data_IF_533999540928
#
_entry.id   IF_533999540928
#
_cell.length_a   1.000
_cell.length_b   1.000
_cell.length_c   1.000
_cell.angle_alpha   90.00
_cell.angle_beta   90.00
_cell.angle_gamma   90.00
#
_symmetry.space_group_name_H-M   'P 1'
#
loop_
_entity.id
_entity.type
_entity.pdbx_description
1 polymer ?
#
# COMPACT_ATOMS: atom_id res chain seq x y z
N UNK A 1 6.29 14.16 10.73
CA UNK A 1 7.55 14.98 10.73
C UNK A 1 8.71 13.33 10.44
N UNK A 2 9.27 13.62 9.25
CA UNK A 2 10.17 12.19 8.64
C UNK A 2 11.85 12.58 9.20
N UNK A 3 12.37 11.40 8.88
CA UNK A 3 13.70 11.38 9.51
C UNK A 3 14.67 12.55 9.25
N UNK A 4 14.56 12.99 8.18
CA UNK A 4 15.40 14.03 7.86
C UNK A 4 14.84 15.58 7.83
N UNK A 5 13.47 15.84 8.42
CA UNK A 5 13.10 16.40 8.84
C UNK A 5 13.80 16.72 10.91
N UNK A 6 13.66 15.46 11.55
CA UNK A 6 14.44 15.44 12.60
C UNK A 6 15.77 15.90 12.94
N UNK A 7 16.37 15.43 11.54
CA UNK A 7 18.15 15.40 11.64
C UNK A 7 18.44 16.80 11.34
N UNK A 8 17.60 17.74 10.51
CA UNK A 8 17.31 18.98 10.28
C UNK A 8 17.12 19.68 11.47
N UNK A 9 16.05 19.37 11.92
CA UNK A 9 15.58 19.99 13.75
C UNK A 9 16.98 19.72 14.89
N UNK A 10 17.45 18.68 15.18
CA UNK A 10 18.40 18.25 15.73
C UNK A 10 20.14 19.59 15.55
N UNK A 11 20.19 19.67 14.21
CA UNK A 11 21.41 20.56 13.66
C UNK A 11 21.01 21.41 13.65
N UNK A 12 20.19 22.30 13.79
CA UNK A 12 19.36 23.31 13.67
C UNK A 12 19.98 23.68 15.54
N UNK A 13 19.25 22.97 16.50
CA UNK A 13 19.65 23.05 17.79
C UNK A 13 20.90 22.97 17.77
N UNK A 14 21.76 21.83 17.65
CA UNK A 14 23.00 22.10 17.98
C UNK A 14 23.83 22.71 17.44
N UNK A 15 23.58 23.69 16.22
CA UNK A 15 24.36 24.75 15.34
C UNK A 15 23.75 26.34 16.24
N UNK A 16 23.40 26.12 17.23
CA UNK A 16 22.57 27.01 18.36
C UNK A 16 21.14 28.09 17.12
N UNK A 17 21.56 28.05 16.09
CA UNK A 17 20.75 28.36 15.64
C UNK A 17 18.45 28.38 16.16
N UNK A 18 18.51 27.38 16.44
CA UNK A 18 17.07 27.16 17.72
C UNK A 18 17.47 27.08 18.77
N UNK A 19 17.23 27.69 20.03
CA UNK A 19 17.07 27.16 21.35
C UNK A 19 16.58 25.35 21.15
N UNK A 20 16.76 25.06 22.30
CA UNK A 20 16.33 23.27 23.07
C UNK A 20 14.99 23.39 23.08
N UNK A 21 14.34 24.83 23.59
CA UNK A 21 13.39 25.12 23.87
C UNK A 21 12.25 24.86 22.93
N UNK A 22 13.07 25.63 21.79
CA UNK A 22 11.81 25.79 20.84
C UNK A 22 12.02 24.58 19.73
N UNK A 23 12.98 23.74 19.90
CA UNK A 23 13.11 22.69 19.37
C UNK A 23 12.16 21.50 19.81
N UNK A 24 11.97 21.31 21.56
CA UNK A 24 11.20 20.89 22.26
C UNK A 24 9.71 20.96 21.79
N UNK A 25 9.04 22.41 21.26
CA UNK A 25 7.89 22.42 21.20
C UNK A 25 7.73 22.36 19.86
N UNK A 26 8.78 22.09 18.86
CA UNK A 26 8.20 21.71 17.68
C UNK A 26 8.13 20.00 17.86
N UNK A 27 8.44 19.18 18.56
CA UNK A 27 8.76 17.67 18.81
C UNK A 27 7.36 17.83 19.73
N UNK A 28 7.02 18.74 20.22
CA UNK A 28 5.56 18.43 21.47
C UNK A 28 4.38 17.79 20.35
N UNK A 29 4.36 18.00 19.33
CA UNK A 29 3.15 17.67 18.30
C UNK A 29 3.79 16.03 17.72
N UNK A 30 4.48 16.11 17.82
CA UNK A 30 5.25 14.79 17.42
C UNK A 30 4.43 13.06 17.29
N UNK A 31 3.74 12.75 18.66
CA UNK A 31 2.62 11.95 18.67
C UNK A 31 1.62 11.63 17.63
N UNK A 32 0.79 12.55 17.16
CA UNK A 32 -0.22 12.89 17.07
C UNK A 32 -0.88 14.28 16.93
N UNK A 33 -1.86 14.42 16.07
CA UNK A 33 -2.75 15.83 16.27
C UNK A 33 -4.10 15.11 16.20
N UNK A 34 -4.51 15.85 17.64
CA UNK A 34 -6.16 15.69 17.87
C UNK A 34 -6.91 17.04 17.07
N UNK A 35 -7.60 16.66 16.14
CA UNK A 35 -8.37 17.11 15.50
C UNK A 35 -10.39 17.53 15.90
N UNK A 36 -10.34 16.64 17.24
CA UNK A 36 -11.90 16.21 17.88
C UNK A 36 -12.58 15.11 17.29
N UNK A 37 -12.70 14.62 16.36
CA UNK A 37 -13.00 13.43 15.46
C UNK A 37 -12.03 12.78 15.30
N UNK A 38 -10.54 12.97 15.19
CA UNK A 38 -9.60 12.32 14.70
C UNK A 38 -8.52 12.52 14.98
N UNK A 39 -7.52 11.51 15.38
CA UNK A 39 -6.37 11.43 15.83
C UNK A 39 -5.39 11.40 14.73
N UNK A 40 -4.84 12.22 14.24
CA UNK A 40 -3.25 11.81 12.85
C UNK A 40 -1.93 11.69 13.50
N UNK A 41 -1.57 10.65 13.28
CA UNK A 41 -0.39 10.15 13.51
C UNK A 41 0.58 10.81 12.66
N UNK A 42 1.10 11.91 12.91
CA UNK A 42 2.44 12.10 12.09
C UNK A 42 3.36 11.61 12.50
N UNK A 43 3.59 10.44 13.46
CA UNK A 43 4.92 9.88 13.59
C UNK A 43 5.53 8.76 13.34
N UNK A 44 4.07 8.16 12.85
CA UNK A 44 3.98 6.67 11.74
C UNK A 44 5.13 6.97 11.01
N UNK A 45 5.38 8.31 10.10
CA UNK A 45 6.73 7.19 9.21
C UNK A 45 8.02 7.51 9.81
N UNK A 46 8.17 7.73 10.90
CA UNK A 46 9.53 7.63 11.70
C UNK A 46 9.76 6.21 12.35
N UNK A 47 8.46 5.81 12.88
CA UNK A 47 7.91 4.72 13.61
C UNK A 47 7.93 3.06 12.42
N UNK A 48 7.19 3.55 11.04
CA UNK A 48 6.63 2.41 9.89
C UNK A 48 7.71 2.65 8.88
N UNK A 49 8.29 4.16 8.45
CA UNK A 49 8.60 4.14 7.20
C UNK A 49 7.77 4.88 6.35
N UNK A 50 6.63 4.74 6.68
CA UNK A 50 5.31 5.06 5.83
C UNK A 50 3.91 5.99 6.16
N UNK A 51 3.68 7.13 5.74
CA UNK A 51 2.97 7.86 6.10
C UNK A 51 1.75 7.47 6.32
N UNK A 52 0.95 8.38 7.33
CA UNK A 52 -0.26 8.26 7.92
C UNK A 52 -1.20 7.89 6.32
N UNK A 53 -2.08 6.81 6.73
CA UNK A 53 -3.28 6.59 5.07
C UNK A 53 -4.57 6.61 5.72
N UNK A 54 -5.39 7.42 5.01
CA UNK A 54 -7.20 7.64 5.20
C UNK A 54 -7.48 6.42 4.69
N UNK A 55 -7.66 5.89 5.37
CA UNK A 55 -9.08 4.94 5.27
C UNK A 55 -11.19 5.92 5.13
N UNK A 56 -11.19 5.76 3.78
CA UNK A 56 -12.24 6.64 3.81
C UNK A 56 -13.81 6.46 4.20
N UNK A 57 -13.71 4.76 3.77
CA UNK A 57 -15.02 4.42 4.06
C UNK A 57 -15.63 4.54 5.53
N UNK A 58 -17.17 5.05 5.43
CA UNK A 58 -17.65 5.38 6.80
C UNK A 58 -17.05 6.96 7.10
N UNK A 59 -16.51 7.24 6.73
CA UNK A 59 -16.19 8.96 6.93
C UNK A 59 -16.83 9.83 5.98
N UNK A 60 -17.27 11.27 6.57
CA UNK A 60 -18.19 12.10 5.52
C UNK A 60 -16.87 13.01 4.61
N UNK A 61 -16.95 13.45 3.81
CA UNK A 61 -16.49 14.38 2.97
C UNK A 61 -15.58 15.29 3.59
N UNK A 62 -16.19 16.57 4.57
CA UNK A 62 -15.73 16.87 5.20
C UNK A 62 -14.28 16.60 6.41
N UNK A 63 -14.79 15.30 6.93
CA UNK A 63 -13.51 14.61 7.78
C UNK A 63 -12.00 14.17 6.80
N UNK A 64 -12.67 13.57 5.57
CA UNK A 64 -11.84 13.20 4.46
C UNK A 64 -10.63 14.23 4.07
N UNK A 65 -11.18 15.52 3.93
CA UNK A 65 -10.70 16.83 3.22
C UNK A 65 -10.25 17.36 4.78
N UNK A 66 -10.67 17.26 5.69
CA UNK A 66 -9.99 17.60 6.80
C UNK A 66 -8.55 17.51 7.46
N UNK A 67 -8.66 15.80 7.46
CA UNK A 67 -7.39 15.10 7.75
C UNK A 67 -6.56 14.69 6.23
N UNK A 68 -7.02 14.86 5.61
CA UNK A 68 -6.17 14.97 4.02
C UNK A 68 -5.11 16.74 4.23
N UNK A 69 -5.95 17.56 4.47
CA UNK A 69 -5.35 18.91 4.77
C UNK A 69 -4.12 19.25 5.82
N UNK A 70 -4.40 18.07 6.65
CA UNK A 70 -3.54 18.24 7.98
C UNK A 70 -2.49 17.93 7.24
N UNK A 71 -2.95 16.66 7.04
CA UNK A 71 -1.61 15.07 6.28
C UNK A 71 -0.82 16.59 5.48
N UNK A 72 -1.08 17.06 4.29
CA UNK A 72 -0.29 17.76 3.21
C UNK A 72 0.46 18.84 4.16
N UNK A 73 -0.45 19.61 5.37
CA UNK A 73 0.14 20.94 5.62
C UNK A 73 1.61 20.61 6.53
N UNK A 74 1.61 19.41 6.80
CA UNK A 74 3.03 18.71 7.51
C UNK A 74 3.88 18.03 6.50
N UNK A 75 4.12 18.64 5.71
CA UNK A 75 4.66 17.86 4.48
C UNK A 75 4.88 16.68 4.21
N UNK A 76 4.09 15.63 4.26
CA UNK A 76 3.68 14.25 4.18
C UNK A 76 3.07 13.75 2.90
N UNK A 77 3.62 13.14 2.56
CA UNK A 77 2.67 12.18 1.34
C UNK A 77 0.95 12.13 1.96
N UNK A 78 0.06 11.65 0.71
CA UNK A 78 -1.04 11.52 1.39
C UNK A 78 -1.22 10.10 0.32
N UNK A 79 -1.77 9.19 1.27
CA UNK A 79 -2.75 7.88 0.26
C UNK A 79 -4.00 7.89 1.12
N UNK A 80 -4.83 8.06 0.54
CA UNK A 80 -6.42 7.71 0.67
C UNK A 80 -7.16 6.64 0.22
N UNK A 81 -7.56 6.02 0.60
CA UNK A 81 -8.09 4.10 0.18
C UNK A 81 -9.84 4.65 0.13
N UNK A 82 -10.52 3.58 0.01
CA UNK A 82 -12.09 3.31 -0.52
C UNK A 82 -12.62 4.94 -0.86
N UNK A 83 -12.06 5.65 -1.58
CA UNK A 83 -12.49 7.13 -1.86
C UNK A 83 -14.19 7.12 -2.32
N UNK A 84 -14.94 7.61 -1.94
CA UNK A 84 -15.90 7.84 -2.72
C UNK A 84 -15.71 9.06 -4.04
N UNK A 85 -16.35 9.30 -4.77
CA UNK A 85 -16.29 10.26 -6.05
C UNK A 85 -16.52 11.79 -5.63
N UNK A 86 -16.99 12.04 -4.57
CA UNK A 86 -17.55 13.22 -4.22
C UNK A 86 -16.07 13.47 -2.70
N UNK A 87 -15.64 12.43 -2.28
CA UNK A 87 -14.69 12.93 -1.42
C UNK A 87 -13.06 12.88 -2.49
N UNK A 88 -13.16 12.08 -3.10
CA UNK A 88 -11.90 12.45 -4.32
C UNK A 88 -11.86 14.06 -4.70
N UNK A 89 -13.15 14.26 -5.23
CA UNK A 89 -12.80 15.45 -5.65
C UNK A 89 -12.63 16.39 -4.46
N UNK A 90 -13.18 16.66 -3.18
CA UNK A 90 -12.74 17.33 -2.21
C UNK A 90 -11.20 17.10 -1.93
N UNK A 91 -10.90 15.83 -2.35
CA UNK A 91 -9.04 16.09 -1.76
C UNK A 91 -8.45 16.19 -3.16
N UNK A 92 -8.80 16.49 -4.19
CA UNK A 92 -8.03 17.21 -5.90
C UNK A 92 -8.20 18.38 -5.59
N UNK A 93 -9.04 19.02 -4.88
CA UNK A 93 -8.70 20.49 -4.75
C UNK A 93 -7.47 20.98 -3.60
N UNK A 94 -7.02 19.95 -2.62
CA UNK A 94 -5.97 20.22 -1.75
C UNK A 94 -4.53 20.45 -2.36
N UNK A 95 -4.45 19.60 -3.63
CA UNK A 95 -3.49 20.03 -4.12
C UNK A 95 -3.31 19.37 -5.93
N UNK A 96 -2.44 20.36 -6.48
CA UNK A 96 -2.53 20.04 -7.70
C UNK A 96 -1.85 18.80 -8.23
N UNK A 97 -1.09 18.43 -7.69
CA UNK A 97 -0.19 16.84 -7.38
C UNK A 97 -1.28 16.00 -6.78
N UNK A 98 -2.31 15.95 -6.86
CA UNK A 98 -3.79 15.03 -6.20
C UNK A 98 -3.87 14.25 -7.70
N UNK A 99 -4.08 13.24 -7.31
CA UNK A 99 -3.90 12.31 -8.58
C UNK A 99 -5.13 11.13 -8.06
N UNK A 100 -6.02 10.99 -8.30
CA UNK A 100 -7.25 9.85 -8.35
C UNK A 100 -7.27 8.63 -9.02
N UNK A 101 -6.95 7.39 -8.84
CA UNK A 101 -7.54 6.43 -9.36
C UNK A 101 -8.85 5.42 -9.12
N UNK A 102 -9.60 6.15 -10.41
CA UNK A 102 -11.19 5.75 -10.10
C UNK A 102 -11.46 3.99 -9.66
N UNK A 103 -10.57 3.07 -10.51
CA UNK A 103 -10.99 1.62 -10.18
C UNK A 103 -10.33 1.43 -8.83
N UNK A 104 -9.12 1.86 -8.55
CA UNK A 104 -8.56 1.48 -7.35
C UNK A 104 -9.20 2.43 -5.87
N UNK A 105 -10.11 3.31 -6.43
CA UNK A 105 -10.45 4.21 -5.55
C UNK A 105 -9.88 4.58 -4.29
N UNK A 106 -8.84 5.20 -4.73
CA UNK A 106 -7.68 5.98 -4.24
C UNK A 106 -7.18 7.19 -4.55
N UNK A 107 -6.74 8.04 -4.00
CA UNK A 107 -6.22 9.58 -3.86
C UNK A 107 -4.80 9.19 -3.35
N UNK A 108 -4.00 9.86 -4.41
CA UNK A 108 -2.48 10.25 -4.13
C UNK A 108 -2.02 11.46 -4.28
N UNK A 109 -1.46 11.91 -3.36
CA UNK A 109 -0.29 13.48 -3.50
C UNK A 109 0.84 12.81 -2.57
N UNK A 110 2.02 12.99 -3.75
CA UNK A 110 3.53 12.96 -3.72
C UNK A 110 4.07 14.22 -3.57
N UNK A 111 3.77 14.75 -1.84
CA UNK A 111 4.89 16.09 -2.05
C UNK A 111 6.48 15.64 -2.19
N UNK A 112 6.68 14.59 -1.88
CA UNK A 112 8.20 13.80 -1.92
C UNK A 112 8.08 12.36 -2.50
N UNK A 113 9.13 12.71 -3.61
CA UNK A 113 8.67 11.03 -4.40
C UNK A 113 9.82 10.26 -3.21
N UNK A 114 9.32 8.99 -2.70
CA UNK A 114 10.40 7.60 -2.44
C UNK A 114 11.44 7.58 -3.27
N UNK A 115 12.14 7.25 -3.31
CA UNK A 115 13.27 6.23 -4.57
C UNK A 115 12.52 5.37 -4.54
N UNK A 116 12.67 4.84 -6.07
CA UNK A 116 11.82 3.65 -6.39
C UNK A 116 12.87 2.16 -5.94
N UNK A 117 12.48 1.24 -5.94
CA UNK A 117 13.18 0.31 -5.47
C UNK A 117 13.51 -0.33 -6.86
N UNK A 118 14.94 -1.55 -6.68
CA UNK A 118 15.44 -2.10 -7.62
C UNK A 118 14.81 -3.21 -7.66
N UNK A 119 14.18 -4.18 -7.00
CA UNK A 119 12.80 -4.99 -6.75
C UNK A 119 11.60 -4.84 -6.94
N UNK A 120 11.06 -5.71 -7.54
CA UNK A 120 9.75 -6.04 -8.47
C UNK A 120 8.50 -6.15 -7.48
N UNK A 121 7.85 -5.74 -7.13
CA UNK A 121 6.33 -5.84 -6.74
C UNK A 121 5.27 -6.27 -8.05
N UNK A 122 4.88 -7.88 -8.39
CA UNK A 122 3.98 -8.17 -9.08
C UNK A 122 2.95 -8.38 -8.60
N UNK A 123 1.85 -7.11 -8.96
CA UNK A 123 0.16 -7.85 -9.00
C UNK A 123 0.03 -8.40 -10.06
N UNK A 124 -0.93 -9.58 -9.35
CA UNK A 124 -1.48 -10.82 -10.67
C UNK A 124 -3.20 -10.39 -10.22
N UNK A 125 -4.38 -10.37 -11.07
CA UNK A 125 -5.31 -10.69 -10.96
C UNK A 125 -6.46 -11.63 -11.82
N UNK A 126 -6.93 -12.65 -10.46
CA UNK A 126 -8.16 -13.53 -11.42
C UNK A 126 -8.34 -12.96 -12.61
N UNK A 127 -9.43 -12.18 -12.25
CA UNK A 127 -10.62 -12.15 -13.33
C UNK A 127 -10.38 -10.28 -13.47
N UNK A 128 -11.24 -9.54 -14.20
CA UNK A 128 -11.31 -8.71 -14.56
C UNK A 128 -12.19 -7.53 -13.74
N UNK A 129 -13.45 -8.51 -12.43
CA UNK A 129 -13.77 -8.18 -11.76
C UNK A 129 -13.02 -8.34 -10.65
N UNK A 130 -11.95 -8.59 -10.05
CA UNK A 130 -11.03 -8.21 -9.01
C UNK A 130 -9.98 -7.00 -9.48
N UNK A 131 -10.33 -6.38 -10.43
CA UNK A 131 -9.18 -5.04 -10.76
C UNK A 131 -9.65 -4.19 -9.62
N UNK A 132 -10.35 -3.45 -9.74
CA UNK A 132 -10.44 -2.87 -8.26
C UNK A 132 -9.77 -2.85 -7.03
N UNK A 133 -9.58 -4.38 -6.09
CA UNK A 133 -8.76 -4.63 -5.05
C UNK A 133 -7.05 -4.72 -6.05
N UNK A 134 -6.88 -5.23 -7.27
CA UNK A 134 -5.78 -5.00 -7.06
C UNK A 134 -4.93 -3.97 -7.73
N UNK A 135 -5.64 -3.03 -8.41
CA UNK A 135 -5.40 -1.77 -8.50
C UNK A 135 -5.27 -0.96 -7.07
N UNK A 136 -5.96 -0.99 -6.22
CA UNK A 136 -5.80 -0.61 -4.42
C UNK A 136 -4.56 -1.02 -4.24
N UNK A 137 -3.91 -2.28 -4.22
CA UNK A 137 -2.72 -3.33 -4.21
C UNK A 137 -1.72 -1.86 -4.69
N UNK A 138 -1.62 -2.01 -5.91
CA UNK A 138 -0.70 -1.60 -6.94
C UNK A 138 -0.33 0.10 -6.46
N UNK A 139 -1.61 1.17 -6.40
CA UNK A 139 -1.65 1.95 -6.34
C UNK A 139 -0.70 1.97 -4.62
N UNK A 140 -0.86 1.38 -3.64
CA UNK A 140 -0.72 1.20 -2.55
C UNK A 140 0.91 0.91 -2.83
N UNK A 141 1.17 0.42 -3.34
CA UNK A 141 2.63 -0.48 -3.23
C UNK A 141 3.96 0.94 -3.70
N UNK A 142 3.34 1.13 -5.36
CA UNK A 142 3.43 2.44 -5.74
C UNK A 142 3.98 4.00 -4.97
N UNK A 143 3.09 4.16 -4.33
CA UNK A 143 2.96 5.54 -3.55
C UNK A 143 4.30 5.21 -2.46
N UNK A 144 4.58 3.86 -1.83
CA UNK A 144 5.20 4.00 -0.99
C UNK A 144 6.59 3.40 -1.22
N UNK A 145 6.76 3.49 -2.59
CA UNK A 145 8.00 3.72 -3.93
C UNK A 145 9.10 2.32 -4.27
N UNK A 146 7.64 1.12 -4.03
CA UNK A 146 7.60 -0.12 -4.71
C UNK A 146 7.68 0.30 -6.69
N UNK A 147 8.68 -0.33 -7.53
CA UNK A 147 8.64 -0.99 -8.32
C UNK A 147 7.71 -1.64 -8.88
N UNK A 148 6.25 -1.78 -9.40
CA UNK A 148 5.28 -2.49 -9.28
C UNK A 148 5.02 -2.35 -11.07
N UNK A 149 4.78 -4.05 -11.77
CA UNK A 149 4.28 -4.81 -12.44
C UNK A 149 3.33 -5.28 -12.51
N UNK A 150 2.08 -5.22 -13.55
CA UNK A 150 1.17 -5.84 -13.12
C UNK A 150 0.41 -7.00 -14.37
N UNK A 151 -0.17 -8.18 -13.82
CA UNK A 151 -0.87 -8.73 -14.67
C UNK A 151 -2.42 -9.10 -14.66
N UNK A 152 -2.82 -8.91 -15.52
CA UNK A 152 -4.40 -8.97 -14.84
C UNK A 152 -5.09 -9.95 -16.07
N UNK A 153 -6.81 -10.84 -15.67
CA UNK A 153 -7.10 -11.96 -15.93
C UNK A 153 -6.57 -13.08 -16.26
N UNK A 154 -5.47 -13.95 -15.32
CA UNK A 154 -5.22 -14.61 -15.40
C UNK A 154 -5.40 -15.80 -14.44
N UNK A 155 -6.74 -15.78 -14.22
CA UNK A 155 -7.45 -16.85 -13.64
C UNK A 155 -7.35 -18.21 -14.20
N UNK A 156 -7.39 -19.31 -13.15
CA UNK A 156 -7.06 -20.70 -13.85
C UNK A 156 -8.03 -21.49 -14.52
N UNK A 157 -9.35 -20.97 -14.74
CA UNK A 157 -9.62 -21.39 -15.74
C UNK A 157 -9.46 -21.41 -17.21
N UNK A 158 -8.23 -20.37 -17.50
CA UNK A 158 -7.66 -20.02 -18.45
C UNK A 158 -6.20 -20.35 -18.52
N UNK A 159 -5.64 -21.23 -17.27
CA UNK A 159 -4.14 -21.56 -16.94
C UNK A 159 -3.16 -20.96 -18.20
N UNK A 160 -3.17 -21.18 -19.37
CA UNK A 160 -2.54 -21.08 -20.27
C UNK A 160 -1.91 -19.33 -20.49
N UNK A 161 -3.08 -18.90 -19.85
CA UNK A 161 -2.95 -17.25 -20.12
C UNK A 161 -1.96 -17.07 -18.87
N UNK A 162 -1.95 -17.23 -17.58
CA UNK A 162 -0.82 -17.38 -16.59
C UNK A 162 0.31 -17.74 -17.38
N UNK A 163 0.61 -18.96 -17.39
CA UNK A 163 2.03 -19.62 -18.00
C UNK A 163 2.64 -18.40 -19.36
N UNK A 164 1.84 -17.93 -19.67
CA UNK A 164 2.19 -16.96 -20.45
C UNK A 164 3.03 -16.00 -20.58
N UNK A 165 3.02 -15.64 -18.77
CA UNK A 165 3.34 -14.61 -18.27
C UNK A 165 4.49 -14.73 -17.00
N UNK A 166 5.12 -16.26 -17.22
CA UNK A 166 5.90 -16.94 -15.94
C UNK A 166 7.37 -16.15 -16.12
N UNK A 167 7.46 -15.38 -16.92
CA UNK A 167 9.10 -14.40 -17.10
C UNK A 167 8.70 -12.97 -16.26
N UNK A 168 7.74 -12.80 -16.08
CA UNK A 168 6.94 -12.03 -14.80
C UNK A 168 6.89 -12.13 -13.43
N UNK A 169 6.51 -13.28 -13.29
CA UNK A 169 6.41 -14.19 -11.93
C UNK A 169 7.91 -14.59 -11.54
N UNK A 170 8.39 -14.95 -12.26
CA UNK A 170 9.91 -15.51 -12.08
C UNK A 170 10.90 -14.17 -11.68
N UNK A 171 10.82 -13.18 -12.40
CA UNK A 171 11.27 -11.76 -12.28
C UNK A 171 10.91 -11.01 -11.10
N UNK A 172 9.73 -11.72 -10.43
CA UNK A 172 9.11 -10.93 -8.93
C UNK A 172 10.04 -11.10 -8.11
N UNK A 173 10.70 -10.03 -7.26
CA UNK A 173 10.95 -10.52 -5.76
C UNK A 173 9.41 -10.89 -4.35
N UNK A 174 8.43 -10.41 -4.91
CA UNK A 174 7.08 -10.53 -4.16
C UNK A 174 5.95 -10.69 -5.15
N UNK A 175 5.24 -11.68 -4.95
CA UNK A 175 3.82 -11.60 -5.73
C UNK A 175 2.46 -11.14 -4.90
N UNK A 176 1.58 -10.31 -5.25
CA UNK A 176 0.58 -10.08 -5.18
C UNK A 176 -0.78 -10.95 -5.75
N UNK A 177 -0.97 -11.93 -5.25
CA UNK A 177 -2.48 -12.47 -6.20
C UNK A 177 -3.58 -12.10 -5.17
N UNK A 178 -4.54 -11.76 -6.38
CA UNK A 178 -5.73 -11.33 -6.23
C UNK A 178 -7.29 -11.51 -6.95
N UNK A 179 -7.70 -12.75 -5.85
CA UNK A 179 -8.84 -13.50 -6.30
C UNK A 179 -10.23 -14.04 -5.66
N UNK A 180 -11.16 -13.85 -6.20
CA UNK A 180 -12.34 -14.32 -6.08
C UNK A 180 -12.89 -15.76 -6.18
N UNK A 181 -14.12 -16.05 -6.51
CA UNK A 181 -14.31 -16.98 -6.84
C UNK A 181 -13.95 -18.28 -5.64
N UNK A 182 -13.67 -18.82 -6.03
CA UNK A 182 -12.64 -19.99 -5.10
C UNK A 182 -11.46 -19.95 -4.39
N UNK A 183 -10.47 -18.89 -5.49
CA UNK A 183 -9.58 -18.33 -4.95
C UNK A 183 -8.20 -19.49 -5.17
N UNK A 184 -8.23 -19.71 -6.36
CA UNK A 184 -7.51 -20.96 -6.54
C UNK A 184 -5.51 -20.98 -7.13
N UNK A 185 -5.92 -19.38 -8.09
CA UNK A 185 -4.64 -18.86 -8.43
C UNK A 185 -3.68 -18.70 -7.25
N UNK A 186 -3.82 -17.97 -6.58
CA UNK A 186 -3.16 -18.04 -5.17
C UNK A 186 -1.88 -19.38 -4.65
N UNK A 187 -2.83 -20.33 -4.56
CA UNK A 187 -2.03 -22.28 -5.09
C UNK A 187 -1.18 -22.13 -6.17
N UNK A 188 -2.07 -22.13 -7.15
CA UNK A 188 -1.78 -22.25 -8.77
C UNK A 188 -0.15 -21.56 -8.57
N UNK A 189 0.14 -20.21 -8.34
CA UNK A 189 1.07 -19.28 -8.08
C UNK A 189 2.18 -19.54 -7.39
N UNK A 190 2.00 -19.68 -6.35
CA UNK A 190 2.70 -20.22 -5.18
C UNK A 190 2.87 -21.58 -5.33
N UNK A 191 2.64 -22.43 -6.20
CA UNK A 191 3.18 -24.05 -6.81
C UNK A 191 4.18 -23.39 -7.70
N UNK A 192 4.63 -22.31 -8.44
CA UNK A 192 5.25 -21.92 -9.74
C UNK A 192 6.20 -21.65 -9.16
N UNK A 193 6.72 -20.33 -7.70
CA UNK A 193 7.36 -19.73 -8.30
C UNK A 193 8.20 -19.89 -6.37
N UNK A 194 9.61 -19.49 -6.01
CA UNK A 194 10.01 -19.80 -5.08
C UNK A 194 9.89 -18.33 -4.28
N UNK A 195 8.89 -17.50 -4.68
CA UNK A 195 9.14 -15.70 -3.84
C UNK A 195 7.74 -16.02 -2.84
N UNK A 196 7.69 -15.02 -2.27
CA UNK A 196 6.50 -14.42 -1.31
C UNK A 196 5.78 -14.40 -1.85
N UNK A 197 4.37 -14.83 -1.89
CA UNK A 197 2.88 -14.51 -2.26
C UNK A 197 2.01 -14.13 -1.28
N UNK A 198 1.69 -12.99 -1.44
CA UNK A 198 0.32 -12.27 -0.85
C UNK A 198 -0.79 -12.76 -1.50
N UNK A 199 -1.87 -13.39 -0.93
CA UNK A 199 -2.74 -13.67 -1.41
C UNK A 199 -3.82 -12.96 -0.73
N UNK A 200 -5.15 -12.42 -1.84
CA UNK A 200 -6.25 -11.38 -1.56
C UNK A 200 -7.05 -11.91 -1.63
N UNK A 201 -8.22 -12.66 -1.04
CA UNK A 201 -9.13 -12.91 -1.46
C UNK A 201 -10.37 -11.96 -1.89
N UNK A 202 -11.25 -12.07 -2.82
CA UNK A 202 -12.02 -10.86 -2.94
C UNK A 202 -13.74 -11.32 -2.83
N UNK A 203 -14.46 -10.43 -2.85
CA UNK A 203 -15.92 -10.25 -2.57
C UNK A 203 -16.58 -10.96 -4.06
N UNK A 204 -15.65 -11.09 -5.04
CA UNK A 204 -16.21 -11.51 -6.30
C UNK A 204 -16.08 -12.53 -6.13
N UNK A 205 -18.05 -13.36 -6.46
CA UNK A 205 -18.58 -14.20 -7.10
C UNK A 205 -20.06 -14.55 -6.37
N UNK A 206 -20.54 -15.74 -6.49
CA UNK A 206 -21.95 -15.90 -6.20
C UNK A 206 -21.90 -17.30 -5.87
N UNK A 207 -23.38 -17.53 -5.13
CA UNK A 207 -23.57 -18.69 -4.27
C UNK A 207 -22.90 -19.05 -3.08
N UNK A 208 -21.99 -19.92 -3.13
CA UNK A 208 -21.22 -20.24 -2.23
C UNK A 208 -19.90 -19.36 -1.68
N UNK A 209 -20.09 -18.48 -2.58
CA UNK A 209 -19.32 -17.53 -2.02
C UNK A 209 -18.70 -16.92 -0.72
N UNK A 210 -19.85 -16.33 -0.54
CA UNK A 210 -20.50 -16.08 0.79
C UNK A 210 -19.42 -14.87 1.24
N UNK A 211 -19.94 -13.65 0.22
CA UNK A 211 -18.84 -12.19 -0.08
C UNK A 211 -17.57 -12.39 0.23
N UNK A 212 -16.95 -13.44 -0.24
CA UNK A 212 -15.47 -13.86 -0.15
C UNK A 212 -14.88 -14.86 0.57
N UNK A 213 -15.75 -15.08 1.70
CA UNK A 213 -15.08 -16.49 2.37
C UNK A 213 -14.95 -17.68 1.55
N UNK A 214 -15.38 -18.12 0.82
CA UNK A 214 -14.53 -18.92 0.11
C UNK A 214 -13.66 -19.22 -0.28
N UNK A 215 -13.21 -18.15 -1.09
CA UNK A 215 -11.65 -17.88 -1.60
C UNK A 215 -10.82 -17.54 0.06
N UNK A 216 -10.81 -16.93 1.23
CA UNK A 216 -10.14 -16.40 2.25
C UNK A 216 -9.76 -18.01 2.66
N UNK A 217 -11.04 -19.16 2.44
CA UNK A 217 -10.77 -20.19 3.21
C UNK A 217 -9.96 -21.00 2.49
N UNK A 218 -9.89 -21.21 1.27
CA UNK A 218 -9.16 -22.31 0.57
C UNK A 218 -7.60 -21.23 0.08
N UNK A 219 -7.78 -19.94 0.20
CA UNK A 219 -6.10 -19.71 0.42
C UNK A 219 -5.59 -19.66 1.66
N UNK A 220 -6.63 -19.61 3.03
CA UNK A 220 -5.62 -20.16 4.30
C UNK A 220 -5.23 -21.44 4.47
N UNK A 221 -5.97 -22.15 3.87
CA UNK A 221 -5.81 -23.92 3.45
C UNK A 221 -4.71 -24.04 2.69
N UNK A 222 -4.03 -23.66 1.60
CA UNK A 222 -3.42 -23.76 0.54
C UNK A 222 -2.18 -24.14 0.39
N UNK A 223 -1.84 -25.86 0.07
CA UNK A 223 -0.68 -26.21 0.03
C UNK A 223 0.68 -26.16 0.03
N UNK A 224 0.64 -24.49 -1.27
CA UNK A 224 1.87 -23.66 -1.10
C UNK A 224 2.13 -23.52 0.36
N UNK A 225 3.18 -23.58 -0.01
CA UNK A 225 3.95 -23.23 1.86
C UNK A 225 4.60 -21.17 1.86
N UNK A 226 4.51 -21.32 0.45
CA UNK A 226 5.24 -19.43 0.50
C UNK A 226 4.02 -18.21 0.27
N UNK A 227 2.60 -18.90 0.34
CA UNK A 227 1.31 -17.97 0.61
C UNK A 227 0.86 -17.79 1.79
N UNK A 228 0.95 -16.45 2.07
CA UNK A 228 0.42 -15.57 3.07
C UNK A 228 -0.76 -15.30 2.68
N UNK A 229 -2.10 -15.33 3.89
CA UNK A 229 -3.13 -14.51 3.34
C UNK A 229 -3.74 -12.96 4.12
N UNK A 230 -3.75 -12.01 3.32
CA UNK A 230 -4.58 -10.25 3.75
C UNK A 230 -6.03 -10.97 3.88
N UNK A 231 -6.76 -10.00 4.32
CA UNK A 231 -8.44 -10.22 4.67
C UNK A 231 -8.52 -10.00 3.30
N UNK A 232 -10.13 -10.06 3.09
CA UNK A 232 -11.10 -10.09 1.91
C UNK A 232 -11.12 -8.10 1.61
N UNK A 233 -10.91 -8.40 -0.06
CA UNK A 233 -11.02 -6.98 -0.53
C UNK A 233 -10.11 -6.09 0.07
N UNK A 234 -8.67 -6.46 1.05
CA UNK A 234 -7.95 -5.82 1.53
C UNK A 234 -6.60 -5.92 0.43
N UNK A 235 -6.88 -4.58 -1.06
CA UNK A 235 -5.86 -4.59 -1.87
C UNK A 235 -4.99 -3.49 -0.69
N UNK A 236 -5.01 -2.42 -0.48
CA UNK A 236 -4.29 -1.88 0.47
C UNK A 236 -3.51 -2.65 1.49
N UNK A 237 -3.90 -3.79 2.00
CA UNK A 237 -2.98 -4.26 3.20
C UNK A 237 -1.67 -5.52 2.45
N UNK A 238 -2.70 -5.90 1.22
CA UNK A 238 -1.76 -6.86 0.56
C UNK A 238 -0.58 -5.77 -0.15
N UNK A 239 -0.59 -4.39 -1.22
CA UNK A 239 0.11 -3.67 -1.10
C UNK A 239 1.43 -3.18 -0.43
N UNK A 240 1.07 -3.24 0.96
CA UNK A 240 1.80 -2.41 2.10
C UNK A 240 2.91 -3.44 2.76
N UNK A 241 2.10 -4.77 2.34
CA UNK A 241 2.86 -6.26 3.14
C UNK A 241 4.23 -6.56 1.95
N UNK A 242 3.54 -6.18 0.39
CA UNK A 242 4.61 -6.23 -0.71
C UNK A 242 5.53 -5.41 -0.73
N UNK A 243 4.95 -3.98 -0.46
CA UNK A 243 6.25 -3.09 -0.57
C UNK A 243 7.30 -3.24 0.89
N UNK A 244 6.99 -3.55 1.93
CA UNK A 244 7.39 -3.76 3.10
C UNK A 244 8.46 -5.06 3.08
N UNK A 245 8.66 -6.33 2.40
CA UNK A 245 9.35 -7.42 1.74
C UNK A 245 10.01 -6.81 1.06
N UNK A 246 9.56 -6.33 -0.06
CA UNK A 246 10.38 -5.49 -1.44
C UNK A 246 11.62 -4.61 -0.75
N UNK A 247 11.57 -3.68 0.24
CA UNK A 247 12.06 -3.12 1.06
C UNK A 247 13.07 -4.10 1.85
N UNK A 248 13.05 -4.92 2.49
CA UNK A 248 13.85 -5.79 3.33
C UNK A 248 15.01 -6.21 2.45
N UNK A 249 14.14 -6.99 0.95
CA UNK A 249 15.23 -6.96 0.26
C UNK A 249 16.53 -5.92 -0.46
N UNK A 250 16.00 -4.70 -0.43
CA UNK A 250 16.94 -3.60 -0.63
C UNK A 250 17.81 -3.15 0.33
N UNK A 251 18.02 -3.08 1.77
CA UNK A 251 18.46 -3.04 2.75
C UNK A 251 19.69 -4.20 2.76
N UNK A 252 19.13 -5.51 2.46
CA UNK A 252 20.26 -6.39 2.22
C UNK A 252 21.08 -6.39 1.28
N UNK A 253 20.84 -6.12 0.21
CA UNK A 253 21.81 -5.30 -1.17
C UNK A 253 22.58 -4.66 -0.81
N UNK A 254 21.84 -3.00 -0.33
CA UNK A 254 22.78 -1.64 0.22
C UNK A 254 24.31 -2.86 1.12
N UNK A 255 23.65 -3.55 2.21
CA UNK A 255 24.69 -3.64 2.97
C UNK A 255 25.93 -4.34 2.87
N UNK A 256 25.29 -5.04 1.27
CA UNK A 256 26.46 -6.14 0.83
C UNK A 256 27.55 -5.49 0.07
N UNK A 257 27.14 -4.20 -0.23
CA UNK A 257 27.98 -3.30 -1.05
C UNK A 257 29.31 -2.36 -0.25
N UNK A 258 29.01 -2.35 0.92
CA UNK A 258 29.59 -2.01 2.20
C UNK A 258 30.64 -2.79 2.91
N UNK A 259 30.74 -3.77 2.47
CA UNK A 259 31.96 -4.82 2.91
C UNK A 259 32.83 -5.16 1.94
#
# INVERSE_FOLDING_TARGET
VNRTQLEALLTQVAAGTITPQEGLEQLRFLPYEDIGFARIDHHRSLRQGVPEVIFCEGKTVDQVRSIGERILNHQSNLLATRVSPEAAEALLTLSPQADYNAIARTVVVQQTTPPPTAGVVLVAAAGTSDMPVAEEAVVTARALGSTVQTVYDVGVAGLHRLLDTRDLLFAARVIVVVAGMEGALASVVGGLVDKPVVAVPTSVGYGANFGGLAPLLAMLNSCAAGVAVVNIDNGFGAGYMAHSINLIGEKIVSSSQET
#
